data_IF_778308824666
#
_entry.id   IF_778308824666
#
_cell.length_a   1.000
_cell.length_b   1.000
_cell.length_c   1.000
_cell.angle_alpha   90.00
_cell.angle_beta   90.00
_cell.angle_gamma   90.00
#
_symmetry.space_group_name_H-M   'P 1'
#
loop_
_entity.id
_entity.type
_entity.pdbx_description
1 polymer ?
#
# COMPACT_ATOMS: atom_id res chain seq x y z
N UNK A 1 -3.99 36.41 13.22
CA UNK A 1 -4.85 34.77 13.52
C UNK A 1 -5.26 34.50 14.54
N UNK A 2 -4.58 34.99 16.12
CA UNK A 2 -4.62 34.36 16.90
C UNK A 2 -6.42 34.82 17.34
N UNK A 3 -7.35 35.94 16.42
CA UNK A 3 -8.58 35.80 16.91
C UNK A 3 -9.13 35.20 15.62
N UNK A 4 -8.80 34.48 15.10
CA UNK A 4 -9.35 33.88 13.79
C UNK A 4 -9.80 32.15 14.14
N UNK A 5 -8.77 31.82 14.93
CA UNK A 5 -9.15 30.92 16.21
C UNK A 5 -10.18 30.47 16.82
N UNK A 6 -10.67 31.48 17.63
CA UNK A 6 -11.72 31.66 18.64
C UNK A 6 -12.71 31.59 17.84
N UNK A 7 -13.45 32.04 17.00
CA UNK A 7 -14.58 31.92 16.28
C UNK A 7 -15.30 30.68 15.74
N UNK A 8 -14.12 29.73 15.57
CA UNK A 8 -14.27 28.37 14.81
C UNK A 8 -14.71 27.44 15.97
N UNK A 9 -15.06 27.71 17.30
CA UNK A 9 -15.28 26.54 18.61
C UNK A 9 -16.86 26.70 18.56
N UNK A 10 -17.54 27.41 17.96
CA UNK A 10 -18.99 27.58 17.88
C UNK A 10 -19.79 27.34 17.62
N UNK A 11 -19.70 26.07 16.28
CA UNK A 11 -20.18 25.72 15.47
C UNK A 11 -20.49 24.34 15.30
N UNK A 12 -21.55 23.86 16.28
CA UNK A 12 -22.14 22.80 16.32
C UNK A 12 -21.48 21.37 15.90
N UNK A 13 -21.42 20.14 16.77
CA UNK A 13 -21.53 18.82 17.08
C UNK A 13 -22.62 18.22 15.67
N UNK A 14 -21.70 17.33 14.89
CA UNK A 14 -22.44 16.81 13.79
C UNK A 14 -23.52 15.92 14.47
N UNK A 15 -24.77 15.77 14.21
CA UNK A 15 -25.23 15.02 14.34
C UNK A 15 -25.39 13.40 14.22
N UNK A 16 -24.75 12.42 15.11
CA UNK A 16 -24.85 11.17 14.89
C UNK A 16 -25.89 9.98 14.37
N UNK A 17 -26.76 10.35 13.33
CA UNK A 17 -27.49 9.47 13.33
C UNK A 17 -27.08 7.73 13.47
N UNK A 18 -27.74 7.51 14.74
CA UNK A 18 -27.92 5.69 14.99
C UNK A 18 -29.05 5.47 13.90
N UNK A 19 -28.27 4.53 13.04
CA UNK A 19 -28.77 3.47 12.46
C UNK A 19 -28.95 2.13 13.23
N UNK A 20 -29.82 1.73 13.95
CA UNK A 20 -30.36 0.52 14.29
C UNK A 20 -30.05 -0.30 14.02
N UNK A 21 -29.20 -1.54 14.14
CA UNK A 21 -29.46 -2.54 13.60
C UNK A 21 -30.48 -3.84 14.04
N UNK A 22 -31.21 -3.67 14.17
CA UNK A 22 -32.06 -4.58 14.45
C UNK A 22 -32.86 -4.80 13.88
N UNK A 23 -33.35 -6.75 13.86
CA UNK A 23 -34.42 -7.35 13.31
C UNK A 23 -34.06 -7.70 11.74
N UNK A 24 -33.15 -8.49 11.69
CA UNK A 24 -32.97 -9.76 10.39
C UNK A 24 -32.59 -11.02 10.64
N UNK A 25 -32.25 -11.41 12.54
CA UNK A 25 -32.08 -12.75 12.42
C UNK A 25 -33.33 -13.42 13.51
N UNK A 26 -34.38 -13.68 12.95
CA UNK A 26 -35.50 -14.79 13.50
C UNK A 26 -36.29 -15.18 12.13
N UNK A 27 -36.02 -16.38 11.28
CA UNK A 27 -36.40 -17.24 10.68
C UNK A 27 -35.89 -18.22 10.01
N UNK A 28 -35.32 -19.08 10.35
CA UNK A 28 -35.20 -20.00 9.84
C UNK A 28 -34.05 -21.09 10.93
N UNK A 29 -35.19 -21.57 11.68
CA UNK A 29 -35.14 -22.43 12.72
C UNK A 29 -36.40 -23.59 12.47
N UNK A 30 -36.25 -24.50 11.55
CA UNK A 30 -37.66 -25.56 12.31
C UNK A 30 -37.27 -26.55 10.58
N UNK A 31 -36.52 -27.47 10.65
CA UNK A 31 -36.84 -28.83 10.54
C UNK A 31 -35.44 -29.82 10.44
N UNK A 32 -35.46 -30.09 11.33
CA UNK A 32 -34.84 -31.20 11.77
C UNK A 32 -35.33 -32.40 11.79
N UNK A 33 -34.95 -33.15 10.58
CA UNK A 33 -35.15 -34.75 10.83
C UNK A 33 -34.17 -35.77 11.27
N UNK A 34 -34.19 -35.90 12.27
CA UNK A 34 -33.55 -37.02 12.73
C UNK A 34 -33.06 -38.41 11.80
N UNK A 35 -31.68 -38.70 12.20
CA UNK A 35 -31.10 -39.96 11.62
C UNK A 35 -29.88 -39.85 11.57
N UNK A 36 -29.53 -41.31 12.51
CA UNK A 36 -28.90 -41.77 13.68
C UNK A 36 -27.59 -41.67 13.94
N UNK A 37 -27.19 -41.11 15.38
CA UNK A 37 -25.66 -41.47 15.98
C UNK A 37 -25.02 -42.61 15.02
N UNK A 38 -24.05 -42.36 14.42
CA UNK A 38 -22.71 -42.98 14.06
C UNK A 38 -21.69 -42.75 15.37
N UNK A 39 -21.63 -43.00 16.50
CA UNK A 39 -20.41 -42.74 17.52
C UNK A 39 -19.04 -43.42 16.29
N UNK A 40 -17.98 -42.13 16.25
CA UNK A 40 -16.96 -42.65 15.38
C UNK A 40 -15.37 -41.69 15.50
N UNK A 41 -15.03 -41.79 17.11
CA UNK A 41 -13.73 -41.03 16.90
C UNK A 41 -12.99 -41.51 15.85
N UNK A 42 -12.94 -40.25 15.11
CA UNK A 42 -11.73 -39.99 14.29
C UNK A 42 -11.41 -38.17 13.72
N UNK A 43 -12.01 -37.56 15.13
CA UNK A 43 -12.00 -36.44 14.73
C UNK A 43 -10.21 -35.44 15.08
N UNK A 44 -9.63 -35.84 16.73
CA UNK A 44 -9.00 -35.45 16.91
C UNK A 44 -7.65 -35.51 16.52
N UNK A 45 -7.39 -36.52 15.88
CA UNK A 45 -5.88 -37.13 15.12
C UNK A 45 -5.81 -36.55 13.90
N UNK A 46 -6.62 -36.26 13.24
CA UNK A 46 -6.74 -34.97 11.57
C UNK A 46 -6.22 -33.74 12.15
N UNK A 47 -6.89 -33.41 12.87
CA UNK A 47 -6.89 -32.18 13.35
C UNK A 47 -5.44 -31.69 13.43
N UNK A 48 -4.73 -32.30 14.81
CA UNK A 48 -3.42 -32.03 15.24
C UNK A 48 -2.38 -32.62 14.03
N UNK A 49 -2.32 -33.17 13.30
CA UNK A 49 -1.58 -33.20 11.99
C UNK A 49 -1.52 -32.55 10.89
N UNK A 50 -2.80 -31.82 11.25
CA UNK A 50 -3.12 -30.52 9.70
C UNK A 50 -2.21 -29.52 10.31
N UNK A 51 -2.16 -29.01 11.60
CA UNK A 51 -1.85 -28.19 12.54
C UNK A 51 -0.61 -27.94 12.51
N UNK A 52 0.37 -29.49 12.26
CA UNK A 52 1.83 -29.62 12.78
C UNK A 52 2.42 -29.45 11.14
N UNK A 53 1.57 -29.94 10.25
CA UNK A 53 2.09 -29.51 9.05
C UNK A 53 2.16 -28.07 8.43
N UNK A 54 0.89 -27.37 9.34
CA UNK A 54 1.11 -25.68 8.68
C UNK A 54 1.83 -25.14 9.68
N UNK A 55 1.98 -25.47 10.96
CA UNK A 55 3.54 -25.23 11.23
C UNK A 55 5.17 -25.17 10.52
N UNK A 56 5.25 -26.62 10.56
CA UNK A 56 6.56 -27.04 9.52
C UNK A 56 6.49 -25.72 8.48
N UNK A 57 5.69 -26.27 7.53
CA UNK A 57 5.22 -25.18 6.40
C UNK A 57 5.60 -23.53 6.57
N UNK A 58 5.13 -23.36 7.46
CA UNK A 58 5.39 -21.91 8.25
C UNK A 58 6.97 -21.38 8.61
N UNK A 59 7.46 -22.19 9.30
CA UNK A 59 8.49 -22.16 9.71
C UNK A 59 9.47 -22.28 8.79
N UNK A 60 9.60 -23.01 7.77
CA UNK A 60 10.24 -23.35 6.75
C UNK A 60 9.96 -21.70 5.47
N UNK A 61 8.98 -21.62 5.41
CA UNK A 61 8.77 -20.25 4.42
C UNK A 61 9.42 -19.15 5.24
N UNK A 62 9.33 -19.08 6.58
CA UNK A 62 9.95 -18.05 7.40
C UNK A 62 11.62 -17.64 7.61
N UNK A 63 11.94 -19.07 7.60
CA UNK A 63 13.67 -19.43 7.95
C UNK A 63 14.32 -18.77 6.23
N UNK A 64 13.56 -18.89 5.06
CA UNK A 64 14.14 -19.16 4.12
C UNK A 64 13.60 -17.62 3.13
N UNK A 65 12.59 -17.31 3.15
CA UNK A 65 12.16 -16.15 2.68
C UNK A 65 11.53 -14.87 3.66
N UNK A 66 11.57 -13.58 3.74
CA UNK A 66 10.65 -12.76 3.99
C UNK A 66 9.80 -12.24 2.90
N UNK A 67 8.53 -11.47 3.71
CA UNK A 67 7.57 -11.82 2.82
C UNK A 67 6.84 -10.14 3.29
N UNK A 68 5.98 -9.56 2.59
CA UNK A 68 4.95 -8.56 2.57
C UNK A 68 4.13 -7.76 1.47
N UNK A 69 2.87 -7.44 2.32
CA UNK A 69 1.79 -7.08 1.31
C UNK A 69 2.24 -5.81 0.59
N UNK A 70 2.02 -5.29 -0.27
CA UNK A 70 2.15 -3.81 -0.94
C UNK A 70 0.91 -3.32 -1.41
N UNK A 71 0.20 -2.80 -0.38
CA UNK A 71 -0.81 -2.11 -0.47
C UNK A 71 -1.45 -1.18 -1.56
N UNK A 72 -0.25 -0.94 -2.74
CA UNK A 72 -0.64 0.37 -4.04
C UNK A 72 -0.71 -0.84 -4.84
N UNK A 73 -0.07 -1.95 -5.01
CA UNK A 73 0.04 -2.63 -6.19
C UNK A 73 -1.10 -3.15 -5.74
N UNK A 74 -1.06 -4.12 -4.47
CA UNK A 74 -2.13 -5.40 -3.84
C UNK A 74 -1.47 -6.59 -4.50
N UNK A 75 -0.52 -6.96 -4.61
CA UNK A 75 0.85 -7.54 -4.22
C UNK A 75 1.36 -7.92 -3.27
N UNK A 76 1.77 -9.40 -2.89
CA UNK A 76 2.74 -9.96 -2.42
C UNK A 76 3.87 -9.78 -2.64
N UNK A 77 4.84 -9.65 -1.47
CA UNK A 77 6.35 -9.58 -2.18
C UNK A 77 7.03 -10.60 -1.56
N UNK A 78 8.14 -10.86 -2.37
CA UNK A 78 9.16 -11.78 -1.58
C UNK A 78 10.65 -11.30 -1.52
N UNK A 79 11.33 -12.21 -0.55
CA UNK A 79 12.67 -11.70 -1.02
C UNK A 79 13.48 -13.04 -0.27
N UNK A 80 14.60 -13.48 -0.53
CA UNK A 80 15.17 -14.85 0.18
C UNK A 80 16.03 -14.05 1.04
N UNK A 81 16.26 -14.94 2.13
CA UNK A 81 17.01 -14.35 3.05
C UNK A 81 18.54 -14.55 3.20
N UNK A 82 18.79 -16.20 1.82
CA UNK A 82 20.28 -16.62 1.54
C UNK A 82 21.26 -15.38 0.77
N UNK A 83 20.20 -14.08 0.29
CA UNK A 83 21.30 -13.17 -0.03
C UNK A 83 20.66 -11.91 -0.02
N UNK A 84 21.76 -10.75 -0.90
CA UNK A 84 21.28 -9.38 -0.67
C UNK A 84 20.00 -8.88 -1.72
N UNK A 85 19.12 -9.63 -2.04
CA UNK A 85 18.24 -9.96 -2.74
C UNK A 85 16.73 -8.80 -2.03
N UNK A 86 16.60 -7.93 -3.26
CA UNK A 86 15.33 -6.53 -3.05
C UNK A 86 13.88 -7.41 -3.15
N UNK A 87 13.12 -7.43 -2.28
CA UNK A 87 12.04 -7.02 -2.72
C UNK A 87 11.44 -7.52 -3.88
N UNK A 88 10.55 -8.58 -4.10
CA UNK A 88 9.85 -8.51 -6.02
C UNK A 88 9.07 -8.92 -5.74
N UNK A 89 7.88 -8.89 -6.57
CA UNK A 89 6.56 -9.27 -6.60
C UNK A 89 6.44 -10.70 -6.33
N UNK A 90 5.75 -11.62 -6.17
CA UNK A 90 5.48 -13.24 -6.34
C UNK A 90 5.04 -13.44 -7.22
N UNK A 91 5.39 -14.30 -8.01
CA UNK A 91 4.20 -14.75 -9.23
C UNK A 91 4.00 -16.52 -9.27
N UNK A 92 3.34 -16.88 -9.79
CA UNK A 92 3.06 -18.30 -9.61
C UNK A 92 3.85 -19.25 -9.43
N UNK A 93 4.89 -18.89 -10.75
CA UNK A 93 6.04 -20.03 -10.70
C UNK A 93 6.97 -19.95 -9.74
N UNK A 94 7.09 -18.78 -9.16
CA UNK A 94 7.95 -18.67 -7.66
C UNK A 94 7.09 -19.22 -6.72
N UNK A 95 5.86 -19.23 -6.03
CA UNK A 95 5.42 -19.98 -5.45
C UNK A 95 5.21 -21.40 -5.71
N UNK A 96 4.96 -22.39 -6.91
CA UNK A 96 5.41 -23.50 -7.48
C UNK A 96 6.94 -23.98 -7.37
N UNK A 97 7.86 -22.87 -7.15
CA UNK A 97 9.42 -23.59 -6.72
C UNK A 97 9.22 -23.68 -5.21
N UNK A 98 8.68 -22.72 -4.23
CA UNK A 98 8.82 -22.62 -2.94
C UNK A 98 7.65 -24.10 -2.60
N UNK A 99 6.86 -24.71 -3.30
CA UNK A 99 6.19 -26.30 -2.95
C UNK A 99 7.17 -26.73 -3.33
N UNK A 100 7.99 -26.93 -4.29
CA UNK A 100 8.62 -28.13 -4.96
C UNK A 100 10.39 -28.20 -3.70
N UNK A 101 10.45 -27.23 -3.46
CA UNK A 101 11.42 -26.93 -2.43
C UNK A 101 11.19 -27.58 -0.97
N UNK A 102 9.91 -26.89 -0.71
CA UNK A 102 9.47 -27.75 0.60
C UNK A 102 8.97 -29.43 0.92
N UNK A 103 9.02 -29.94 -0.21
CA UNK A 103 8.48 -30.78 -0.49
C UNK A 103 9.89 -31.82 -0.52
N UNK A 104 11.28 -31.64 -1.11
CA UNK A 104 12.36 -32.11 -1.08
C UNK A 104 12.92 -32.34 0.33
N UNK A 105 12.73 -31.15 0.91
CA UNK A 105 12.86 -31.05 2.59
C UNK A 105 12.12 -31.97 3.35
N UNK A 106 11.10 -32.61 2.95
CA UNK A 106 10.52 -33.47 3.91
C UNK A 106 8.76 -33.16 4.21
N UNK A 107 8.48 -31.94 3.72
CA UNK A 107 7.19 -31.04 4.13
C UNK A 107 6.03 -31.48 3.24
N UNK A 108 5.27 -32.17 3.79
CA UNK A 108 4.03 -32.97 2.63
C UNK A 108 2.63 -32.01 2.13
N UNK A 109 3.61 -30.78 1.88
CA UNK A 109 2.36 -29.82 1.63
C UNK A 109 2.25 -29.90 0.12
N UNK A 110 0.64 -29.38 -0.01
CA UNK A 110 -0.20 -29.30 -1.08
C UNK A 110 0.11 -28.04 -1.98
N UNK A 111 -0.72 -28.31 -3.51
CA UNK A 111 -0.14 -27.33 -4.15
C UNK A 111 -0.93 -25.64 -3.51
N UNK A 112 -1.44 -25.66 -3.25
CA UNK A 112 -2.50 -24.62 -2.35
C UNK A 112 -2.24 -23.74 -1.11
N UNK A 113 -1.28 -24.79 -0.65
CA UNK A 113 -0.50 -24.12 0.56
C UNK A 113 0.06 -23.34 0.96
N UNK A 114 0.96 -23.28 0.19
CA UNK A 114 2.24 -21.98 0.09
C UNK A 114 1.54 -20.72 0.02
N UNK A 115 0.15 -21.06 -1.46
CA UNK A 115 -0.35 -19.46 -1.47
C UNK A 115 -1.55 -19.20 -0.70
N UNK A 116 -1.84 -19.96 0.02
CA UNK A 116 -3.05 -19.77 1.11
C UNK A 116 -1.82 -19.15 2.46
N UNK A 117 -0.76 -19.59 2.41
CA UNK A 117 -0.25 -18.15 3.46
C UNK A 117 0.13 -17.19 3.18
N UNK A 118 1.00 -17.57 2.01
CA UNK A 118 1.43 -16.06 2.02
C UNK A 118 0.53 -14.88 1.05
N UNK A 119 -0.59 -15.44 0.51
CA UNK A 119 -0.91 -14.49 -0.02
C UNK A 119 -2.70 -14.12 0.87
N UNK A 120 -2.39 -14.41 2.03
CA UNK A 120 -3.69 -14.02 3.50
C UNK A 120 -3.07 -13.31 3.70
N UNK A 121 -3.93 -12.67 5.31
CA UNK A 121 -3.81 -11.49 5.75
C UNK A 121 -2.74 -11.67 6.88
N UNK A 122 -2.32 -12.79 7.03
CA UNK A 122 -0.90 -13.08 8.15
C UNK A 122 0.48 -12.22 7.67
N UNK A 123 0.46 -11.91 6.37
CA UNK A 123 2.06 -11.34 5.85
C UNK A 123 1.30 -9.90 6.10
N UNK A 124 2.64 -9.74 6.52
CA UNK A 124 2.32 -7.78 7.14
C UNK A 124 1.73 -7.05 5.82
N UNK A 125 1.22 -6.05 5.65
CA UNK A 125 1.36 -5.15 4.80
C UNK A 125 1.51 -4.15 5.17
N UNK A 126 1.99 -3.33 4.10
CA UNK A 126 2.93 -1.62 3.93
C UNK A 126 2.61 -1.26 2.75
N UNK A 127 2.79 0.12 3.08
CA UNK A 127 2.60 1.39 2.01
C UNK A 127 4.43 2.04 2.01
N UNK A 128 5.15 1.31 0.64
CA UNK A 128 5.68 2.14 0.08
C UNK A 128 6.50 3.16 0.40
N UNK A 129 5.46 4.23 0.42
CA UNK A 129 5.58 5.77 0.67
C UNK A 129 5.37 5.78 2.31
N UNK A 130 4.59 5.20 2.63
CA UNK A 130 4.74 5.64 4.38
C UNK A 130 6.28 4.96 4.90
N UNK A 131 6.93 3.70 4.58
CA UNK A 131 7.78 3.16 4.83
C UNK A 131 8.90 4.09 4.20
N UNK A 132 9.24 4.68 3.06
CA UNK A 132 10.02 5.81 2.72
C UNK A 132 10.42 6.81 3.68
N UNK A 133 9.03 7.64 3.46
CA UNK A 133 9.35 9.02 4.55
C UNK A 133 9.67 8.28 6.22
N UNK A 134 9.41 7.11 6.86
CA UNK A 134 9.98 6.89 8.03
C UNK A 134 11.25 6.16 7.89
N UNK A 135 11.51 6.10 7.02
CA UNK A 135 13.70 5.39 6.78
C UNK A 135 14.20 6.76 6.58
N UNK A 136 13.78 8.01 6.27
CA UNK A 136 14.40 9.16 5.96
C UNK A 136 15.22 9.72 7.54
N UNK A 137 16.37 10.08 7.10
CA UNK A 137 17.20 10.72 8.27
C UNK A 137 16.53 12.11 8.78
N UNK A 138 16.78 11.88 10.47
CA UNK A 138 16.44 13.59 10.77
C UNK A 138 16.58 14.50 9.82
N UNK A 139 15.90 15.42 9.75
CA UNK A 139 16.19 16.83 9.61
C UNK A 139 17.51 17.51 9.67
N UNK A 140 18.72 17.78 9.10
CA UNK A 140 19.81 18.28 9.14
C UNK A 140 19.97 19.84 9.23
N UNK A 141 19.11 20.64 9.00
CA UNK A 141 18.64 21.96 9.64
C UNK A 141 19.28 22.68 7.82
N UNK A 142 19.45 22.01 6.89
CA UNK A 142 19.48 22.26 5.61
C UNK A 142 18.39 22.63 4.90
N UNK A 143 18.18 23.67 3.99
CA UNK A 143 17.02 23.83 2.87
C UNK A 143 17.37 23.52 1.81
N UNK A 144 16.78 22.66 1.25
CA UNK A 144 17.01 21.63 0.12
C UNK A 144 16.08 22.00 -0.87
N UNK A 145 15.08 23.00 -0.27
CA UNK A 145 13.80 22.62 -1.34
C UNK A 145 14.04 24.27 -1.87
N UNK A 146 14.34 25.61 -0.91
CA UNK A 146 14.03 26.64 -2.02
C UNK A 146 14.86 26.66 -2.91
N UNK A 147 16.64 25.92 -2.90
CA UNK A 147 17.26 26.15 -4.07
C UNK A 147 16.65 25.41 -5.62
N UNK A 148 15.77 23.83 -4.69
CA UNK A 148 15.67 23.28 -5.87
C UNK A 148 13.98 24.14 -6.87
N UNK A 149 13.52 24.88 -5.76
CA UNK A 149 12.47 25.25 -6.36
C UNK A 149 12.69 26.52 -7.64
N UNK A 150 14.13 27.43 -6.85
CA UNK A 150 14.76 28.68 -7.47
C UNK A 150 15.65 27.98 -9.13
N UNK A 151 15.90 27.07 -9.54
CA UNK A 151 16.08 26.00 -10.65
C UNK A 151 15.33 26.36 -11.71
N UNK A 152 13.97 26.78 -11.23
CA UNK A 152 12.90 26.46 -12.21
C UNK A 152 12.10 28.29 -12.34
N UNK A 153 12.06 28.68 -11.52
CA UNK A 153 11.73 30.41 -11.55
C UNK A 153 11.94 30.83 -9.53
N UNK A 154 12.34 32.04 -9.91
CA UNK A 154 12.93 32.64 -9.09
C UNK A 154 11.23 33.64 -8.33
N UNK A 155 9.57 33.40 -8.63
CA UNK A 155 8.97 34.51 -8.47
C UNK A 155 8.18 33.50 -7.12
N UNK A 156 7.55 34.64 -6.34
CA UNK A 156 7.36 34.37 -5.28
C UNK A 156 6.14 33.27 -4.70
N UNK A 157 5.41 33.79 -5.90
CA UNK A 157 3.69 33.08 -6.19
C UNK A 157 4.50 31.53 -6.40
N UNK A 158 5.22 31.19 -7.13
CA UNK A 158 5.80 30.06 -7.55
C UNK A 158 6.74 29.41 -5.84
N UNK A 159 7.85 29.75 -5.50
CA UNK A 159 8.45 29.55 -4.21
C UNK A 159 7.48 29.13 -2.91
N UNK A 160 6.53 29.96 -2.78
CA UNK A 160 5.27 29.97 -1.54
C UNK A 160 4.44 28.62 -1.82
N UNK A 161 3.81 28.68 -3.27
CA UNK A 161 3.33 27.64 -3.90
C UNK A 161 3.99 26.13 -3.42
N UNK A 162 5.00 26.19 -3.93
CA UNK A 162 5.81 25.03 -4.41
C UNK A 162 6.14 24.49 -3.25
N UNK A 163 6.77 25.13 -1.73
CA UNK A 163 6.95 24.51 -0.65
C UNK A 163 5.77 24.17 -0.21
N UNK A 164 4.17 24.76 0.14
CA UNK A 164 3.40 24.31 0.29
C UNK A 164 2.78 22.97 -0.20
N UNK A 165 2.84 22.66 -1.54
CA UNK A 165 2.86 21.58 -2.76
C UNK A 165 3.56 20.85 -2.10
N UNK A 166 4.89 20.82 -2.22
CA UNK A 166 5.93 19.72 -1.38
C UNK A 166 5.15 19.09 0.11
N UNK A 167 5.49 19.98 0.73
CA UNK A 167 4.75 19.31 2.40
C UNK A 167 3.56 19.11 2.00
N UNK A 168 2.89 18.92 1.47
CA UNK A 168 1.28 18.43 0.94
C UNK A 168 1.18 16.62 0.74
N UNK A 169 2.22 17.02 -0.61
CA UNK A 169 2.41 15.91 -1.26
C UNK A 169 3.36 14.59 0.29
N UNK A 170 4.23 15.53 0.60
CA UNK A 170 4.71 14.33 1.81
C UNK A 170 3.89 14.34 2.74
N UNK A 171 3.26 15.04 3.13
CA UNK A 171 1.92 14.94 4.15
C UNK A 171 1.19 13.41 3.80
N UNK A 172 0.79 13.57 2.21
CA UNK A 172 0.00 12.28 1.48
C UNK A 172 0.55 11.06 2.07
N UNK A 173 1.78 11.02 1.49
CA UNK A 173 3.12 9.85 1.71
C UNK A 173 2.94 9.49 2.79
N UNK A 174 3.35 10.30 3.90
CA UNK A 174 3.41 9.88 5.40
C UNK A 174 2.22 8.96 6.06
N UNK A 175 0.84 9.23 5.06
CA UNK A 175 -0.76 8.30 5.59
C UNK A 175 -1.01 9.33 6.40
N UNK A 176 -0.94 10.79 6.94
CA UNK A 176 -1.69 11.64 7.68
C UNK A 176 -3.47 11.78 7.59
N UNK A 177 -3.78 10.90 8.14
CA UNK A 177 -5.41 10.89 7.34
C UNK A 177 -6.12 12.26 7.76
N UNK A 178 -5.74 12.88 8.52
CA UNK A 178 -5.76 14.23 8.65
C UNK A 178 -6.43 15.33 7.70
N UNK A 179 -5.19 14.90 6.50
CA UNK A 179 -4.60 15.64 5.50
C UNK A 179 -5.93 15.91 4.71
N UNK A 180 -6.35 17.31 4.40
CA UNK A 180 -7.23 17.19 2.91
C UNK A 180 -6.25 16.66 2.15
N UNK A 181 -6.58 16.45 0.82
CA UNK A 181 -6.30 15.87 -0.88
C UNK A 181 -5.26 17.37 -1.24
N UNK A 182 -3.86 17.15 -1.96
CA UNK A 182 -2.88 18.22 -2.45
C UNK A 182 -4.26 19.18 -3.21
N UNK A 183 -4.33 20.40 -2.57
CA UNK A 183 -5.24 21.95 -3.54
C UNK A 183 -4.55 22.01 -4.82
N UNK A 184 -2.93 21.88 -4.51
CA UNK A 184 -2.26 22.68 -5.58
C UNK A 184 -1.47 21.87 -6.43
N UNK A 185 -2.01 22.54 -7.59
CA UNK A 185 -0.98 21.34 -9.06
C UNK A 185 -0.31 22.62 -9.80
N UNK A 186 0.86 22.32 -9.34
CA UNK A 186 1.82 23.46 -10.16
C UNK A 186 2.14 22.75 -11.67
N UNK A 187 2.24 24.07 -12.20
CA UNK A 187 1.71 24.24 -14.16
C UNK A 187 3.26 24.47 -14.66
N UNK A 188 3.77 24.14 -15.19
CA UNK A 188 5.34 24.24 -15.86
C UNK A 188 4.69 24.92 -17.59
N UNK A 189 5.19 25.64 -17.44
CA UNK A 189 4.94 26.68 -18.67
C UNK A 189 6.28 27.23 -19.23
N UNK A 190 6.22 27.13 -20.85
CA UNK A 190 7.34 27.61 -21.08
C UNK A 190 7.29 27.79 -22.79
N UNK A 191 7.74 28.93 -23.61
CA UNK A 191 7.90 29.04 -24.93
C UNK A 191 8.63 28.07 -25.92
N UNK A 192 9.75 27.59 -25.13
CA UNK A 192 10.32 27.32 -25.64
C UNK A 192 10.39 25.17 -24.97
N UNK A 193 10.23 24.69 -26.38
CA UNK A 193 10.32 23.19 -26.13
C UNK A 193 11.61 22.81 -25.71
N UNK A 194 12.01 21.35 -24.92
CA UNK A 194 13.43 20.65 -24.35
C UNK A 194 13.70 21.37 -23.86
N UNK A 195 13.15 22.34 -22.29
CA UNK A 195 13.79 22.55 -20.86
C UNK A 195 13.42 21.29 -20.29
N UNK A 196 13.09 20.11 -20.57
CA UNK A 196 13.50 18.92 -19.53
C UNK A 196 12.18 19.36 -18.29
N UNK A 197 11.51 19.98 -18.58
CA UNK A 197 9.96 20.02 -17.50
C UNK A 197 9.55 18.66 -17.30
N UNK A 198 9.44 17.22 -17.88
CA UNK A 198 8.83 15.86 -17.48
C UNK A 198 10.07 15.65 -16.99
N UNK A 199 11.42 15.88 -17.15
CA UNK A 199 12.24 15.21 -16.17
C UNK A 199 12.68 15.63 -15.03
N UNK A 200 12.07 17.27 -14.71
CA UNK A 200 12.16 17.90 -13.64
C UNK A 200 11.31 17.07 -12.72
N UNK A 201 9.72 16.87 -13.37
CA UNK A 201 9.16 16.09 -12.66
C UNK A 201 9.17 14.26 -11.92
N UNK A 202 9.86 13.88 -13.27
CA UNK A 202 10.11 12.27 -12.40
C UNK A 202 11.57 12.45 -11.86
N UNK A 203 12.20 13.60 -11.29
CA UNK A 203 13.88 13.51 -10.50
C UNK A 203 13.01 14.32 -8.97
N UNK A 204 11.56 14.61 -9.27
CA UNK A 204 11.17 14.60 -7.46
C UNK A 204 10.97 13.43 -6.83
N UNK A 205 10.58 11.78 -7.47
CA UNK A 205 10.15 11.12 -7.07
C UNK A 205 11.79 10.33 -6.90
N UNK A 206 11.69 10.19 -5.28
CA UNK A 206 12.55 9.30 -5.58
C UNK A 206 13.32 8.02 -5.80
N UNK A 207 14.76 7.39 -6.07
CA UNK A 207 14.74 6.36 -7.24
C UNK A 207 14.10 5.29 -7.07
N UNK A 208 14.35 5.08 -5.31
CA UNK A 208 13.21 3.77 -5.15
C UNK A 208 11.56 3.82 -5.18
N UNK A 209 10.95 4.74 -5.47
CA UNK A 209 9.48 5.02 -5.13
C UNK A 209 8.98 5.70 -6.73
N UNK A 210 10.19 5.30 -7.73
CA UNK A 210 9.74 6.04 -9.39
C UNK A 210 9.05 5.12 -10.10
N UNK A 211 8.90 3.81 -10.33
CA UNK A 211 7.97 3.31 -10.47
C UNK A 211 6.50 3.26 -10.21
N UNK A 212 6.66 4.00 -9.30
CA UNK A 212 4.90 5.16 -8.91
C UNK A 212 4.98 5.72 -9.49
N UNK A 213 5.95 6.82 -10.27
CA UNK A 213 5.03 8.00 -11.31
C UNK A 213 4.92 7.84 -12.50
N UNK A 214 3.66 8.24 -12.66
CA UNK A 214 3.16 8.34 -14.36
C UNK A 214 3.48 9.54 -15.32
N UNK A 215 4.27 9.05 -16.06
CA UNK A 215 4.31 10.61 -16.69
C UNK A 215 2.95 10.09 -18.14
N UNK A 216 2.50 11.05 -18.70
CA UNK A 216 1.70 11.51 -19.26
C UNK A 216 0.21 10.58 -19.76
N UNK A 217 -0.53 10.90 -18.39
CA UNK A 217 -1.56 10.19 -17.91
C UNK A 217 -2.69 10.42 -18.79
N UNK A 218 -3.23 9.85 -19.88
CA UNK A 218 -4.38 9.94 -20.51
C UNK A 218 -5.66 9.57 -20.22
N UNK A 219 -6.43 10.57 -19.54
CA UNK A 219 -7.30 10.53 -18.77
C UNK A 219 -8.75 10.40 -20.05
N UNK A 220 -8.69 10.01 -21.00
CA UNK A 220 -9.67 9.53 -21.57
C UNK A 220 -9.39 7.88 -22.76
N UNK A 221 -8.09 7.49 -22.23
CA UNK A 221 -8.44 5.90 -22.45
C UNK A 221 -9.08 5.06 -21.37
N UNK A 222 -9.76 4.01 -21.86
CA UNK A 222 -10.95 3.72 -21.13
C UNK A 222 -10.47 2.55 -19.76
N UNK A 223 -9.53 2.45 -19.38
CA UNK A 223 -8.61 2.11 -17.90
C UNK A 223 -9.26 3.33 -16.90
N UNK A 224 -9.83 2.98 -15.93
CA UNK A 224 -10.14 3.78 -14.76
C UNK A 224 -9.08 4.68 -14.71
N UNK A 225 -9.01 6.20 -15.01
CA UNK A 225 -7.88 6.96 -13.77
C UNK A 225 -8.06 6.81 -12.72
N UNK A 226 -8.90 6.68 -12.42
CA UNK A 226 -9.08 6.45 -10.58
C UNK A 226 -8.17 5.43 -9.69
N UNK A 227 -7.89 4.25 -10.33
CA UNK A 227 -7.08 3.30 -10.01
C UNK A 227 -5.44 3.54 -10.58
N UNK A 228 -5.33 4.35 -11.37
CA UNK A 228 -3.99 4.91 -11.24
C UNK A 228 -3.80 5.98 -10.32
N UNK A 229 -4.50 7.31 -10.22
CA UNK A 229 -4.85 8.12 -9.10
C UNK A 229 -4.15 7.70 -7.70
N UNK A 230 -5.11 6.46 -7.47
CA UNK A 230 -4.31 5.95 -5.91
C UNK A 230 -3.07 5.08 -5.83
N UNK A 231 -2.75 4.56 -6.79
CA UNK A 231 -1.53 3.70 -7.01
C UNK A 231 -0.07 4.62 -7.14
N UNK A 232 -0.32 5.42 -7.36
CA UNK A 232 1.07 6.68 -7.68
C UNK A 232 1.23 7.87 -6.86
N UNK A 233 2.29 8.11 -7.06
CA UNK A 233 2.98 9.07 -6.00
C UNK A 233 3.01 10.67 -6.69
N UNK A 234 2.95 10.28 -7.96
CA UNK A 234 3.25 11.85 -8.64
C UNK A 234 2.67 11.81 -9.99
N UNK A 235 2.02 12.35 -10.37
CA UNK A 235 1.74 11.85 -11.96
C UNK A 235 1.77 13.43 -12.59
N UNK A 236 2.29 13.35 -13.90
CA UNK A 236 2.81 14.46 -14.93
C UNK A 236 1.28 14.34 -15.92
N UNK A 237 0.54 16.02 -16.05
CA UNK A 237 0.27 15.35 -16.69
C UNK A 237 0.14 16.29 -18.21
N UNK A 238 0.78 15.72 -19.03
CA UNK A 238 1.77 16.44 -20.34
C UNK A 238 0.50 16.42 -21.84
N UNK A 239 0.44 17.67 -22.16
CA UNK A 239 -0.49 17.76 -23.48
C UNK A 239 -0.04 16.91 -24.68
#
# INVERSE_FOLDING_TARGET
IKQLFAQKQQMQEPVVANYEVSEIVEQKTLKKKEEPEKTGEKTGKSNKWSQSLTLQLKEYLNDNFDFRYNNLTGATEYREKSGKNCFRPIDEREMNGMIVDARLEGIPCWRGDVPTMILSNKVESYNPFHLYVKELPGWDGVDRVTPLLLRVSDNEIWLRGGHCWLRAMLSQWSGEERLHANVLTPVLISGKQGLSKSTFCRLLMPDSLRHYFIDNLNLAAGSSPEKKLVKNGLINLDE
#
